data_IF_317254773215
#
_entry.id   IF_317254773215
#
_cell.length_a   1.000
_cell.length_b   1.000
_cell.length_c   1.000
_cell.angle_alpha   90.00
_cell.angle_beta   90.00
_cell.angle_gamma   90.00
#
_symmetry.space_group_name_H-M   'P 1'
#
loop_
_entity.id
_entity.type
_entity.pdbx_description
1 polymer ?
#
# COMPACT_ATOMS: atom_id res chain seq x y z
N UNK A 1 69.37 6.31 -42.19
CA UNK A 1 69.34 6.16 -40.37
C UNK A 1 69.21 7.54 -39.24
N UNK A 2 70.12 8.74 -38.70
CA UNK A 2 70.08 9.43 -37.90
C UNK A 2 68.96 10.64 -38.24
N UNK A 3 68.67 11.21 -39.77
CA UNK A 3 67.85 11.72 -40.12
C UNK A 3 66.28 11.34 -39.61
N UNK A 4 66.01 9.79 -39.93
CA UNK A 4 64.62 9.13 -39.48
C UNK A 4 64.52 9.87 -38.10
N UNK A 5 65.70 9.42 -37.40
CA UNK A 5 65.35 9.35 -35.20
C UNK A 5 65.32 11.49 -35.88
N UNK A 6 65.94 11.99 -36.33
CA UNK A 6 65.83 13.33 -36.18
C UNK A 6 64.30 14.10 -36.67
N UNK A 7 64.05 13.26 -37.42
CA UNK A 7 62.53 13.65 -37.87
C UNK A 7 61.47 13.17 -37.20
N UNK A 8 61.59 11.67 -36.41
CA UNK A 8 60.61 11.38 -35.70
C UNK A 8 60.85 12.00 -34.26
N UNK A 9 62.10 12.39 -33.76
CA UNK A 9 62.29 13.03 -32.42
C UNK A 9 61.56 14.39 -32.64
N UNK A 10 61.70 15.33 -33.85
CA UNK A 10 60.88 16.53 -34.03
C UNK A 10 59.29 16.38 -33.66
N UNK A 11 58.68 15.80 -34.23
CA UNK A 11 57.41 15.38 -34.41
C UNK A 11 57.03 15.17 -33.46
N UNK A 12 57.76 14.35 -32.59
CA UNK A 12 56.84 13.41 -31.09
C UNK A 12 57.53 15.21 -30.40
N UNK A 13 58.13 15.55 -29.89
CA UNK A 13 58.30 17.06 -29.61
C UNK A 13 57.57 17.90 -29.58
N UNK A 14 57.22 18.55 -30.98
CA UNK A 14 56.05 19.20 -31.49
C UNK A 14 54.53 18.39 -30.90
N UNK A 15 54.79 17.34 -31.22
CA UNK A 15 53.22 16.54 -30.71
C UNK A 15 53.32 17.00 -29.07
N UNK A 16 54.02 16.63 -28.48
CA UNK A 16 54.18 16.70 -27.26
C UNK A 16 54.09 17.99 -26.37
N UNK A 17 54.67 18.86 -26.91
CA UNK A 17 54.42 21.01 -26.79
C UNK A 17 52.83 21.36 -26.86
N UNK A 18 52.39 20.34 -28.42
CA UNK A 18 51.16 21.08 -28.88
C UNK A 18 49.75 20.25 -27.63
N UNK A 19 50.23 18.66 -27.28
CA UNK A 19 49.56 18.41 -25.75
C UNK A 19 49.26 19.02 -24.43
N UNK A 20 50.39 19.25 -24.36
CA UNK A 20 50.69 20.07 -23.12
C UNK A 20 50.18 21.44 -23.44
N UNK A 21 50.51 22.30 -24.25
CA UNK A 21 49.62 23.35 -24.63
C UNK A 21 47.67 23.31 -24.73
N UNK A 22 47.23 22.10 -24.80
CA UNK A 22 46.16 21.84 -25.01
C UNK A 22 45.59 21.49 -23.48
N UNK A 23 46.61 20.73 -23.01
CA UNK A 23 45.84 20.48 -21.47
C UNK A 23 45.88 21.50 -20.17
N UNK A 24 46.85 22.54 -20.54
CA UNK A 24 47.03 23.75 -20.19
C UNK A 24 45.75 24.94 -20.57
N UNK A 25 45.36 24.69 -21.49
CA UNK A 25 44.23 25.69 -22.15
C UNK A 25 42.83 25.04 -22.11
N UNK A 26 42.67 23.97 -21.87
CA UNK A 26 41.62 22.97 -21.57
C UNK A 26 41.90 21.78 -20.00
N UNK A 27 41.75 23.17 -19.06
CA UNK A 27 42.22 22.29 -17.59
C UNK A 27 40.85 21.03 -17.64
N UNK A 28 41.39 20.08 -17.25
CA UNK A 28 40.52 18.95 -16.69
C UNK A 28 39.78 19.15 -15.90
N UNK A 29 38.22 18.93 -15.89
CA UNK A 29 37.29 19.15 -14.57
C UNK A 29 37.82 18.40 -13.97
N UNK A 30 39.11 18.48 -12.66
CA UNK A 30 38.94 17.46 -11.59
C UNK A 30 38.43 18.25 -10.44
N UNK A 31 37.38 18.66 -10.68
CA UNK A 31 37.13 19.07 -9.07
C UNK A 31 36.67 17.65 -8.10
N UNK A 32 37.41 17.22 -7.21
CA UNK A 32 37.03 16.23 -6.50
C UNK A 32 35.80 16.13 -5.96
N UNK A 33 35.05 17.58 -5.45
CA UNK A 33 33.81 17.40 -5.03
C UNK A 33 32.81 16.96 -6.00
N UNK A 34 32.77 17.39 -7.35
CA UNK A 34 31.63 17.45 -8.47
C UNK A 34 32.22 15.75 -8.90
N UNK A 35 33.19 15.37 -9.27
CA UNK A 35 33.26 14.20 -9.54
C UNK A 35 32.55 13.27 -8.00
N UNK A 36 32.71 13.13 -6.60
CA UNK A 36 32.41 12.42 -5.95
C UNK A 36 30.68 12.56 -5.81
N UNK A 37 30.26 13.63 -6.55
CA UNK A 37 29.03 13.72 -6.33
C UNK A 37 28.29 13.15 -7.61
N UNK A 38 29.18 13.15 -8.76
CA UNK A 38 28.91 12.52 -9.73
C UNK A 38 28.57 11.39 -9.91
N UNK A 39 29.97 10.50 -8.92
CA UNK A 39 29.89 9.22 -8.67
C UNK A 39 28.45 8.30 -7.82
N UNK A 40 27.83 9.48 -6.81
CA UNK A 40 26.60 9.08 -5.99
C UNK A 40 25.39 9.02 -6.98
N UNK A 41 25.43 10.05 -8.34
CA UNK A 41 23.84 9.80 -9.07
C UNK A 41 24.01 8.29 -9.80
N UNK A 42 23.05 8.47 -10.18
CA UNK A 42 22.76 7.06 -11.06
C UNK A 42 22.82 7.06 -12.47
N UNK A 43 24.16 8.17 -13.04
CA UNK A 43 24.57 7.76 -14.73
C UNK A 43 23.42 7.62 -15.47
N UNK A 44 22.40 7.88 -15.33
CA UNK A 44 21.33 7.43 -16.17
C UNK A 44 21.11 8.55 -17.60
N UNK A 45 21.44 9.65 -17.51
CA UNK A 45 21.50 10.60 -18.47
C UNK A 45 19.70 11.35 -18.85
N UNK A 46 19.53 10.85 -18.04
CA UNK A 46 18.17 11.08 -18.78
C UNK A 46 17.35 12.91 -18.47
N UNK A 47 18.19 13.34 -17.79
CA UNK A 47 17.78 14.89 -17.49
C UNK A 47 16.57 15.36 -17.59
N UNK A 48 15.98 13.95 -16.53
CA UNK A 48 14.58 14.66 -15.64
C UNK A 48 15.01 15.98 -14.95
N UNK A 49 16.11 15.96 -14.26
CA UNK A 49 15.70 16.96 -12.99
C UNK A 49 16.07 18.38 -13.39
N UNK A 50 16.11 18.38 -14.56
CA UNK A 50 16.37 19.76 -15.25
C UNK A 50 17.86 19.99 -16.04
N UNK A 51 18.92 19.25 -15.88
CA UNK A 51 19.98 19.30 -16.55
C UNK A 51 20.25 17.90 -17.50
N UNK A 52 21.60 18.37 -18.70
CA UNK A 52 21.07 17.94 -19.69
C UNK A 52 22.38 16.33 -19.26
N UNK A 53 22.03 16.22 -17.82
CA UNK A 53 22.81 15.00 -17.64
C UNK A 53 23.70 14.73 -16.28
N UNK A 54 24.12 13.90 -15.80
CA UNK A 54 24.64 13.92 -14.50
C UNK A 54 25.59 14.60 -13.99
N UNK A 55 26.44 14.65 -14.63
CA UNK A 55 27.40 15.59 -14.47
C UNK A 55 27.67 17.37 -14.59
N UNK A 56 26.41 17.43 -15.43
CA UNK A 56 26.04 19.05 -14.85
C UNK A 56 25.43 19.05 -13.82
N UNK A 57 24.03 18.14 -13.20
CA UNK A 57 23.82 18.30 -12.04
C UNK A 57 24.81 18.09 -11.27
N UNK A 58 25.82 17.45 -10.98
CA UNK A 58 26.59 17.63 -10.01
C UNK A 58 27.49 18.57 -9.72
N UNK A 59 27.50 19.27 -10.80
CA UNK A 59 28.47 20.66 -11.21
C UNK A 59 27.40 21.77 -10.18
N UNK A 60 26.50 21.45 -10.84
CA UNK A 60 25.68 22.57 -9.98
C UNK A 60 25.55 22.43 -8.30
N UNK A 61 25.00 21.31 -7.90
CA UNK A 61 24.81 20.44 -6.57
C UNK A 61 26.41 20.99 -5.68
N UNK A 62 27.49 21.14 -6.69
CA UNK A 62 28.75 21.28 -5.73
C UNK A 62 28.58 22.87 -5.69
N UNK A 63 28.03 23.72 -6.95
CA UNK A 63 27.88 25.37 -6.67
C UNK A 63 26.75 25.66 -5.79
N UNK A 64 26.25 24.72 -5.10
CA UNK A 64 25.35 25.39 -3.81
C UNK A 64 23.76 24.82 -4.44
N UNK A 65 23.66 23.82 -5.06
CA UNK A 65 21.92 23.45 -6.00
C UNK A 65 21.41 23.02 -5.06
N UNK A 66 19.77 22.84 -5.61
CA UNK A 66 19.58 21.45 -5.07
C UNK A 66 19.70 20.00 -5.16
N UNK A 67 19.28 19.44 -3.66
CA UNK A 67 19.90 17.76 -3.79
C UNK A 67 18.89 17.00 -4.33
N UNK A 68 17.82 17.69 -4.27
CA UNK A 68 16.41 16.65 -4.14
C UNK A 68 15.73 16.69 -5.82
N UNK A 69 16.46 16.85 -6.72
CA UNK A 69 16.04 16.75 -8.30
C UNK A 69 16.22 15.82 -8.87
N UNK A 70 17.33 14.64 -8.44
CA UNK A 70 17.23 13.11 -9.18
C UNK A 70 16.17 12.47 -8.58
N UNK A 71 14.85 12.16 -10.08
CA UNK A 71 14.02 11.46 -9.96
C UNK A 71 14.58 9.86 -10.03
N UNK A 72 15.57 9.18 -10.73
CA UNK A 72 15.89 7.98 -10.74
C UNK A 72 16.48 7.43 -9.32
N UNK A 73 17.37 8.65 -8.99
CA UNK A 73 17.81 8.45 -7.13
C UNK A 73 17.15 8.15 -6.47
N UNK A 74 15.99 8.86 -6.70
CA UNK A 74 14.94 8.73 -5.69
C UNK A 74 15.51 9.25 -3.88
N UNK A 75 14.72 9.34 -2.98
CA UNK A 75 15.52 9.22 -1.34
C UNK A 75 16.50 8.79 -1.20
N UNK A 76 17.14 7.94 -1.48
CA UNK A 76 18.83 7.17 -1.21
C UNK A 76 19.55 8.54 -2.17
N UNK A 77 19.85 8.43 -3.22
CA UNK A 77 20.79 9.86 -3.60
C UNK A 77 20.67 11.04 -2.83
N UNK A 78 19.60 11.52 -2.81
CA UNK A 78 19.37 12.74 -1.67
C UNK A 78 20.02 12.44 -0.31
N UNK A 79 20.11 11.51 0.39
CA UNK A 79 20.46 10.98 1.28
C UNK A 79 22.13 10.93 1.42
N UNK A 80 22.76 10.33 0.64
CA UNK A 80 23.86 10.48 0.06
C UNK A 80 24.35 11.71 -0.22
N UNK A 81 24.09 12.56 -1.12
CA UNK A 81 23.85 13.45 -1.54
C UNK A 81 23.94 14.73 -0.18
N UNK A 82 23.34 14.34 0.95
CA UNK A 82 22.98 15.26 1.72
C UNK A 82 24.13 15.05 3.13
N UNK A 83 24.58 13.82 3.25
CA UNK A 83 25.80 13.19 3.51
C UNK A 83 27.26 13.04 3.23
N UNK A 84 27.22 13.56 2.37
CA UNK A 84 28.19 13.88 1.78
C UNK A 84 29.14 15.73 1.66
N UNK A 85 27.32 16.23 1.36
CA UNK A 85 27.97 17.93 1.31
C UNK A 85 27.72 18.14 2.90
N UNK A 86 27.20 17.37 3.77
CA UNK A 86 26.60 17.74 5.31
C UNK A 86 25.57 19.45 5.39
N UNK A 87 24.28 18.80 4.27
CA UNK A 87 23.19 19.31 4.23
C UNK A 87 22.13 18.93 5.06
N UNK A 88 21.36 19.28 5.04
CA UNK A 88 19.71 18.71 5.73
C UNK A 88 19.49 17.78 4.62
N UNK A 89 18.83 16.72 5.02
CA UNK A 89 17.80 15.68 3.96
C UNK A 89 16.70 16.72 3.41
N UNK A 90 16.75 16.99 2.18
CA UNK A 90 15.05 17.26 2.31
C UNK A 90 14.27 16.23 1.16
N UNK A 91 13.00 16.21 1.39
CA UNK A 91 12.36 15.45 0.25
C UNK A 91 11.79 16.07 -0.57
N UNK A 92 12.48 14.84 -2.13
CA UNK A 92 11.81 15.26 -2.80
C UNK A 92 11.05 15.61 -3.59
N UNK A 93 10.36 16.69 -4.31
CA UNK A 93 9.26 16.97 -4.49
C UNK A 93 8.50 15.87 -5.21
N UNK A 94 7.08 15.86 -5.10
CA UNK A 94 6.53 14.28 -5.31
C UNK A 94 6.08 14.82 -7.35
N UNK A 95 6.48 13.98 -7.77
CA UNK A 95 6.22 13.91 -9.39
C UNK A 95 4.96 13.31 -9.89
N UNK A 96 3.87 14.39 -9.33
CA UNK A 96 2.61 13.59 -9.80
C UNK A 96 2.07 14.20 -11.21
N UNK A 97 2.86 14.43 -12.44
CA UNK A 97 2.43 14.83 -13.63
C UNK A 97 3.05 13.72 -14.34
N UNK A 98 4.59 13.28 -14.25
CA UNK A 98 5.13 12.62 -14.86
C UNK A 98 4.12 11.51 -15.42
N UNK A 99 4.51 11.56 -17.08
CA UNK A 99 4.22 10.20 -17.58
C UNK A 99 4.72 9.34 -17.05
N UNK A 100 3.94 7.79 -17.64
CA UNK A 100 4.22 6.52 -17.20
C UNK A 100 4.72 5.52 -18.80
N UNK A 101 5.55 4.68 -18.43
CA UNK A 101 5.81 3.91 -19.20
C UNK A 101 4.55 2.82 -19.41
N UNK A 102 4.21 2.21 -20.85
CA UNK A 102 2.95 1.12 -21.14
C UNK A 102 3.79 0.37 -22.49
N UNK A 103 3.49 -0.72 -22.44
CA UNK A 103 3.91 -1.77 -22.99
C UNK A 103 2.54 -2.41 -23.73
N UNK A 104 3.04 -2.42 -24.68
CA UNK A 104 1.42 -3.27 -25.56
C UNK A 104 1.80 -4.61 -25.83
N UNK A 105 0.79 -5.19 -25.02
CA UNK A 105 1.16 -6.82 -24.69
C UNK A 105 0.88 -7.56 -26.35
N UNK A 106 0.29 -7.30 -26.97
CA UNK A 106 0.11 -7.25 -28.95
C UNK A 106 1.71 -7.55 -29.67
N UNK A 107 2.19 -6.16 -29.92
CA UNK A 107 3.41 -6.20 -30.00
C UNK A 107 4.84 -6.59 -28.95
N UNK A 108 4.46 -7.15 -28.13
CA UNK A 108 5.60 -7.02 -27.28
C UNK A 108 6.18 -8.88 -27.47
N UNK A 109 7.70 -8.93 -28.11
CA UNK A 109 8.37 -9.99 -28.37
C UNK A 109 8.92 -10.57 -27.01
N UNK A 110 8.87 -10.06 -25.97
CA UNK A 110 9.85 -10.98 -24.71
C UNK A 110 11.27 -10.43 -24.58
N UNK A 111 11.93 -9.50 -25.79
CA UNK A 111 13.23 -9.37 -25.70
C UNK A 111 14.00 -9.24 -24.62
N UNK A 112 13.49 -8.71 -23.53
CA UNK A 112 13.78 -8.39 -22.19
C UNK A 112 15.21 -7.11 -21.88
N UNK A 113 15.37 -6.72 -23.27
CA UNK A 113 16.52 -5.54 -23.57
C UNK A 113 15.80 -4.55 -23.13
N UNK A 114 14.30 -4.26 -22.52
CA UNK A 114 14.26 -2.90 -21.66
C UNK A 114 14.10 -2.82 -20.16
N UNK A 115 14.63 -4.11 -19.96
CA UNK A 115 15.33 -4.21 -18.34
C UNK A 115 16.38 -3.80 -17.51
N UNK A 116 17.00 -4.01 -18.08
CA UNK A 116 18.39 -3.47 -17.79
C UNK A 116 18.46 -1.95 -18.32
N UNK A 117 17.70 -1.23 -19.07
CA UNK A 117 17.66 0.58 -19.23
C UNK A 117 16.55 0.85 -18.06
N UNK A 118 15.51 0.43 -17.06
CA UNK A 118 14.75 0.69 -16.44
C UNK A 118 15.80 0.94 -14.83
N UNK A 119 16.08 2.31 -14.38
CA UNK A 119 16.85 2.44 -13.49
C UNK A 119 16.37 2.08 -11.87
N UNK A 120 15.20 2.12 -12.12
CA UNK A 120 14.54 1.80 -11.12
C UNK A 120 13.77 0.02 -10.52
N UNK A 121 13.48 -0.63 -11.58
CA UNK A 121 13.42 -1.94 -11.73
C UNK A 121 12.13 -1.72 -11.89
N UNK A 122 11.07 -0.68 -13.17
CA UNK A 122 9.74 -0.61 -12.85
C UNK A 122 9.34 -1.78 -13.37
N UNK A 123 10.10 -2.76 -14.83
CA UNK A 123 9.87 -3.18 -15.55
C UNK A 123 9.82 -4.54 -15.74
N UNK A 124 8.58 -5.71 -15.16
CA UNK A 124 8.51 -6.77 -14.92
C UNK A 124 8.35 -7.50 -15.95
N UNK A 125 9.22 -8.49 -16.14
CA UNK A 125 8.83 -9.44 -17.21
C UNK A 125 10.14 -10.56 -17.37
N UNK A 126 9.91 -11.43 -18.52
CA UNK A 126 11.34 -12.00 -18.86
C UNK A 126 11.28 -12.78 -20.39
N UNK A 127 12.64 -13.40 -20.23
CA UNK A 127 13.06 -13.63 -21.99
C UNK A 127 12.01 -14.67 -22.15
N UNK A 128 11.53 -14.48 -23.27
CA UNK A 128 10.59 -14.91 -24.17
C UNK A 128 8.45 -14.32 -23.57
N UNK A 129 8.55 -13.72 -22.60
CA UNK A 129 7.40 -13.49 -21.52
C UNK A 129 7.26 -12.05 -21.73
N UNK A 130 5.50 -11.43 -21.74
CA UNK A 130 5.42 -10.46 -21.66
C UNK A 130 5.74 -9.37 -20.59
N UNK A 131 5.84 -8.17 -20.67
CA UNK A 131 6.91 -7.54 -20.05
C UNK A 131 5.73 -6.47 -19.51
N UNK A 132 5.26 -6.11 -18.47
CA UNK A 132 4.53 -5.13 -17.62
C UNK A 132 5.26 -4.20 -16.84
N UNK A 133 4.71 -2.99 -16.54
CA UNK A 133 5.67 -1.86 -15.56
C UNK A 133 4.41 -1.87 -14.39
N UNK A 134 5.52 -1.55 -13.70
CA UNK A 134 4.88 -0.93 -12.45
C UNK A 134 4.83 0.75 -12.14
N UNK A 135 2.96 0.63 -12.15
CA UNK A 135 3.17 2.54 -12.53
C UNK A 135 3.57 3.35 -11.36
N UNK A 136 3.42 2.78 -10.24
CA UNK A 136 4.33 3.72 -8.84
C UNK A 136 5.40 3.99 -8.68
N UNK A 137 6.11 2.99 -9.38
CA UNK A 137 7.74 2.69 -9.40
C UNK A 137 8.13 3.61 -10.31
N UNK A 138 7.31 3.63 -11.71
CA UNK A 138 7.78 4.03 -13.14
C UNK A 138 8.08 5.60 -12.76
N UNK A 139 9.78 5.85 -13.07
CA UNK A 139 9.40 7.50 -13.37
C UNK A 139 8.92 8.56 -14.22
N UNK A 140 8.88 7.57 -15.40
CA UNK A 140 8.56 8.27 -16.83
C UNK A 140 9.83 8.57 -17.52
N UNK A 141 11.62 8.22 -17.49
CA UNK A 141 12.58 8.55 -17.83
C UNK A 141 12.56 8.11 -19.10
N UNK A 142 11.96 7.41 -20.29
CA UNK A 142 11.87 6.95 -21.32
C UNK A 142 13.11 6.54 -21.83
N UNK A 143 14.17 5.86 -21.04
CA UNK A 143 15.17 5.18 -21.30
C UNK A 143 14.92 3.64 -21.71
N UNK A 144 13.71 3.31 -21.71
CA UNK A 144 12.93 1.72 -21.79
C UNK A 144 12.70 1.77 -23.41
N UNK A 145 12.79 3.18 -24.18
CA UNK A 145 12.11 3.41 -25.54
C UNK A 145 12.69 3.05 -26.87
N UNK A 146 14.57 3.07 -26.74
CA UNK A 146 15.36 3.05 -27.50
C UNK A 146 16.14 1.67 -27.33
N UNK A 147 16.12 0.96 -26.43
CA UNK A 147 16.35 -0.50 -26.86
C UNK A 147 15.19 -1.69 -27.38
N UNK A 148 14.11 -1.06 -27.23
CA UNK A 148 12.97 -1.67 -27.58
C UNK A 148 13.05 -2.07 -29.23
N UNK A 149 13.00 -3.43 -29.66
CA UNK A 149 13.16 -3.60 -30.94
C UNK A 149 12.02 -3.64 -31.92
N UNK A 150 10.38 -3.31 -31.10
CA UNK A 150 9.60 -3.68 -31.93
C UNK A 150 8.64 -2.59 -31.10
N UNK A 151 9.03 -1.44 -30.83
CA UNK A 151 9.20 -0.19 -30.47
C UNK A 151 7.13 -0.26 -29.95
N UNK A 152 7.01 -1.29 -29.17
CA UNK A 152 6.22 -1.66 -28.19
C UNK A 152 6.36 -0.47 -27.06
N UNK A 153 6.47 0.27 -26.77
CA UNK A 153 6.50 0.63 -24.88
C UNK A 153 6.50 2.51 -25.94
N UNK A 154 5.51 2.88 -25.20
CA UNK A 154 4.46 4.21 -25.03
C UNK A 154 4.90 5.04 -23.88
N UNK A 155 4.88 6.45 -23.76
CA UNK A 155 5.39 7.28 -22.82
C UNK A 155 3.61 7.38 -22.57
N UNK A 156 2.61 6.94 -21.72
CA UNK A 156 1.18 7.67 -21.86
C UNK A 156 1.44 9.24 -20.26
N UNK A 157 0.19 9.69 -20.62
CA UNK A 157 -0.14 10.24 -19.24
C UNK A 157 -0.59 9.80 -18.05
N UNK A 158 0.29 9.55 -17.21
CA UNK A 158 -0.44 8.59 -15.77
C UNK A 158 -1.97 9.43 -15.26
N UNK A 159 -2.93 8.22 -15.73
CA UNK A 159 -3.70 8.77 -15.11
C UNK A 159 -4.36 8.87 -13.59
N UNK A 160 -4.63 10.07 -13.39
CA UNK A 160 -4.99 10.50 -12.16
C UNK A 160 -5.80 9.61 -11.87
N UNK A 161 -5.57 8.29 -11.07
CA UNK A 161 -6.49 7.71 -10.27
C UNK A 161 -7.22 8.23 -8.80
N UNK A 162 -8.27 9.23 -9.18
CA UNK A 162 -8.83 9.80 -8.43
C UNK A 162 -9.31 8.47 -7.47
N UNK A 163 -8.57 8.07 -6.88
CA UNK A 163 -9.08 6.53 -5.86
C UNK A 163 -10.85 6.62 -5.45
N UNK A 164 -11.68 6.20 -6.01
CA UNK A 164 -13.20 6.45 -5.30
C UNK A 164 -13.31 5.31 -4.08
N UNK A 165 -11.60 4.39 -3.91
CA UNK A 165 -12.00 3.48 -3.00
C UNK A 165 -11.72 3.87 -0.84
N UNK A 166 -12.34 3.88 -0.14
CA UNK A 166 -11.68 4.12 0.97
C UNK A 166 -10.55 3.19 0.98
N UNK A 167 -9.42 3.50 1.56
CA UNK A 167 -8.08 3.07 2.36
C UNK A 167 -9.17 2.71 3.70
N UNK A 168 -8.82 0.93 3.58
CA UNK A 168 -8.64 -0.09 4.63
C UNK A 168 -7.99 0.76 5.83
N UNK A 169 -8.28 0.96 7.14
CA UNK A 169 -7.18 1.55 7.87
C UNK A 169 -7.26 0.54 8.89
N UNK A 170 -5.96 -0.43 7.94
CA UNK A 170 -4.75 -1.07 9.16
C UNK A 170 -3.38 -0.71 8.80
N UNK A 171 -3.34 0.06 8.06
CA UNK A 171 -2.01 1.20 8.07
C UNK A 171 -2.61 2.35 7.46
N UNK A 172 -2.22 3.19 8.70
CA UNK A 172 -2.56 4.95 8.47
C UNK A 172 -1.98 5.54 7.93
N UNK A 173 -1.94 6.28 6.26
CA UNK A 173 -0.72 6.28 6.35
C UNK A 173 -1.00 7.62 7.14
N UNK A 174 0.73 7.77 7.24
CA UNK A 174 1.47 8.78 8.38
C UNK A 174 1.23 10.77 7.57
N UNK A 175 0.85 10.96 6.44
CA UNK A 175 0.94 11.96 6.10
C UNK A 175 -0.49 12.76 5.88
N UNK A 176 -1.82 13.04 6.26
CA UNK A 176 -3.04 13.67 5.98
C UNK A 176 -2.93 15.06 7.29
N UNK A 177 -3.36 16.07 7.02
CA UNK A 177 -3.62 17.24 7.96
C UNK A 177 -4.65 16.98 9.16
N UNK A 178 -4.84 17.08 10.28
CA UNK A 178 -5.67 16.61 10.92
C UNK A 178 -7.30 16.46 10.57
N UNK A 179 -7.57 15.69 11.14
CA UNK A 179 -9.09 15.48 10.96
C UNK A 179 -10.03 16.34 11.35
N UNK A 180 -11.02 16.93 10.06
CA UNK A 180 -12.07 17.92 10.53
C UNK A 180 -12.72 17.72 12.19
N UNK A 181 -13.46 18.66 12.48
CA UNK A 181 -14.21 18.35 14.18
C UNK A 181 -15.01 17.40 13.67
N UNK A 182 -15.50 15.98 14.77
CA UNK A 182 -16.37 15.68 14.56
C UNK A 182 -17.73 16.79 15.03
N UNK A 183 -18.53 16.79 14.13
CA UNK A 183 -20.05 17.43 14.51
C UNK A 183 -20.73 16.37 14.91
N UNK A 184 -22.51 16.67 15.54
CA UNK A 184 -23.36 15.95 15.65
C UNK A 184 -24.04 15.54 13.85
N UNK A 185 -24.96 14.42 14.08
CA UNK A 185 -25.66 13.87 13.32
C UNK A 185 -26.35 14.82 12.54
N UNK A 186 -26.55 15.59 11.32
CA UNK A 186 -27.36 16.38 10.78
C UNK A 186 -28.88 15.80 9.75
N UNK A 187 -29.16 14.47 10.17
CA UNK A 187 -29.92 13.63 9.71
C UNK A 187 -30.24 13.64 8.21
N UNK A 188 -29.01 14.17 7.57
CA UNK A 188 -29.02 14.50 5.91
C UNK A 188 -29.21 13.42 4.49
N UNK A 189 -29.05 11.94 5.66
CA UNK A 189 -29.46 10.73 4.29
C UNK A 189 -28.35 10.20 3.65
N UNK A 190 -27.99 11.05 3.40
CA UNK A 190 -26.45 10.66 2.04
C UNK A 190 -25.75 9.45 2.31
N UNK A 191 -25.86 8.51 3.44
CA UNK A 191 -25.77 7.23 3.94
C UNK A 191 -26.27 6.10 3.35
N UNK A 192 -27.38 6.32 3.09
CA UNK A 192 -28.53 5.51 2.82
C UNK A 192 -28.31 5.30 1.30
N UNK A 193 -28.27 5.90 -0.15
CA UNK A 193 -27.65 5.56 -1.48
C UNK A 193 -26.45 5.26 -1.53
N UNK A 194 -25.56 5.68 -0.77
CA UNK A 194 -24.10 5.35 -0.31
C UNK A 194 -24.17 3.94 -0.01
N UNK A 195 -24.95 3.14 0.59
CA UNK A 195 -25.23 1.93 1.24
C UNK A 195 -24.63 0.38 -0.29
N UNK A 196 -23.55 -0.10 -0.57
CA UNK A 196 -23.70 -1.13 -1.13
C UNK A 196 -24.72 -2.09 -0.69
N UNK A 197 -24.97 -2.38 0.29
CA UNK A 197 -26.03 -3.90 1.30
C UNK A 197 -27.32 -2.93 1.14
N UNK A 198 -27.34 -2.07 0.55
CA UNK A 198 -29.38 -1.27 0.71
C UNK A 198 -29.84 -0.74 2.01
N UNK A 199 -28.60 -1.23 3.35
CA UNK A 199 -28.90 -0.59 4.30
C UNK A 199 -29.92 0.82 4.55
N UNK A 200 -30.00 1.42 6.04
CA UNK A 200 -30.72 2.44 6.76
C UNK A 200 -29.38 3.00 7.12
N UNK A 201 -28.38 3.57 7.13
CA UNK A 201 -27.10 4.09 8.20
C UNK A 201 -27.37 4.53 8.98
N UNK A 202 -28.43 5.83 8.49
CA UNK A 202 -28.79 7.27 9.26
C UNK A 202 -29.87 6.59 10.71
N UNK A 203 -30.83 5.54 10.20
CA UNK A 203 -31.48 4.45 11.52
C UNK A 203 -31.02 3.63 12.00
N UNK A 204 -30.19 2.84 11.41
CA UNK A 204 -29.10 2.18 12.49
C UNK A 204 -28.25 2.91 13.64
N UNK A 205 -27.69 4.15 12.81
CA UNK A 205 -27.01 4.92 13.69
C UNK A 205 -27.55 5.85 15.07
N UNK A 206 -29.46 6.08 14.48
CA UNK A 206 -29.62 6.55 15.96
C UNK A 206 -30.10 5.47 16.64
N UNK A 207 -29.92 3.92 16.06
CA UNK A 207 -30.02 2.61 17.36
C UNK A 207 -28.62 2.35 17.96
N UNK A 208 -27.93 2.13 17.12
CA UNK A 208 -25.92 1.58 17.66
C UNK A 208 -25.43 3.02 18.73
N UNK A 209 -25.66 4.33 18.23
CA UNK A 209 -25.66 5.09 19.21
C UNK A 209 -26.12 5.73 20.14
N UNK A 210 -27.32 5.06 20.42
CA UNK A 210 -27.97 5.09 22.27
C UNK A 210 -28.02 3.03 22.08
N UNK A 211 -27.31 2.42 22.05
CA UNK A 211 -26.77 1.18 22.46
C UNK A 211 -28.41 0.03 22.66
N UNK A 212 -29.00 0.63 21.69
CA UNK A 212 -30.52 -0.12 21.31
C UNK A 212 -30.02 -1.23 20.14
N UNK A 213 -29.73 -2.33 20.84
CA UNK A 213 -29.43 -3.32 19.63
C UNK A 213 -30.40 -4.02 19.20
N UNK A 214 -31.43 -4.11 19.97
CA UNK A 214 -32.83 -5.11 19.12
C UNK A 214 -33.40 -4.41 18.19
N UNK A 215 -33.67 -2.64 18.14
CA UNK A 215 -33.49 -1.79 16.85
C UNK A 215 -32.82 -1.76 15.78
N UNK A 216 -31.31 -1.70 16.45
CA UNK A 216 -30.74 -2.05 14.92
C UNK A 216 -30.89 -3.48 14.41
N UNK A 217 -30.96 -4.56 15.39
CA UNK A 217 -31.11 -5.68 14.72
C UNK A 217 -32.60 -5.69 13.88
N UNK A 218 -33.20 -5.38 14.04
CA UNK A 218 -34.30 -5.10 13.10
C UNK A 218 -34.42 -4.43 12.00
N UNK A 219 -33.28 -3.33 11.88
CA UNK A 219 -33.03 -2.56 10.71
C UNK A 219 -31.91 -3.25 9.72
N UNK A 220 -31.65 -4.36 10.33
CA UNK A 220 -30.62 -5.28 9.49
C UNK A 220 -28.85 -5.23 9.58
N UNK A 221 -28.27 -4.62 11.26
CA UNK A 221 -27.07 -4.19 11.41
C UNK A 221 -26.55 -5.40 11.65
N UNK A 222 -26.65 -6.98 11.28
CA UNK A 222 -26.54 -7.87 10.94
C UNK A 222 -25.92 -7.86 9.74
N UNK A 223 -26.65 -7.47 8.60
CA UNK A 223 -25.80 -7.28 6.82
C UNK A 223 -24.82 -6.22 6.79
N UNK A 224 -24.12 -5.44 7.50
CA UNK A 224 -23.48 -4.50 7.22
C UNK A 224 -22.17 -5.34 7.19
N UNK A 225 -21.92 -5.28 5.90
CA UNK A 225 -20.20 -5.38 5.51
C UNK A 225 -19.21 -4.94 5.57
N UNK A 226 -19.20 -3.81 6.58
CA UNK A 226 -18.21 -2.73 7.09
C UNK A 226 -17.22 -2.34 6.12
N UNK A 227 -17.90 -1.76 4.73
CA UNK A 227 -17.21 -1.05 3.58
C UNK A 227 -16.45 0.54 4.01
N UNK A 228 -17.46 1.20 4.74
CA UNK A 228 -16.86 2.47 5.15
C UNK A 228 -17.39 3.75 4.57
N UNK A 229 -17.94 3.60 3.30
CA UNK A 229 -18.76 4.52 2.49
C UNK A 229 -19.39 5.53 3.46
N UNK A 230 -20.31 4.82 4.37
CA UNK A 230 -21.76 5.77 5.01
C UNK A 230 -20.17 7.10 5.98
N UNK A 231 -18.73 6.41 6.68
CA UNK A 231 -18.47 7.46 7.15
C UNK A 231 -17.67 8.27 5.77
N UNK A 232 -17.57 8.43 4.77
CA UNK A 232 -16.67 9.06 3.77
C UNK A 232 -17.98 9.90 3.26
N UNK A 233 -19.19 9.71 3.25
CA UNK A 233 -20.11 10.54 2.87
C UNK A 233 -20.54 11.50 3.88
N UNK A 234 -20.45 11.21 5.33
CA UNK A 234 -21.06 11.64 6.23
C UNK A 234 -20.39 13.24 6.35
N UNK A 235 -20.80 14.36 5.86
CA UNK A 235 -20.40 15.78 5.92
C UNK A 235 -20.47 15.99 7.56
N UNK A 236 -20.99 15.27 8.99
CA UNK A 236 -20.57 15.83 9.59
C UNK A 236 -19.54 14.91 10.14
N UNK A 237 -18.67 14.30 9.63
CA UNK A 237 -17.59 13.30 10.01
C UNK A 237 -17.63 12.46 11.31
N UNK A 238 -18.84 12.07 11.05
CA UNK A 238 -18.97 10.88 12.32
C UNK A 238 -18.24 9.45 11.51
N UNK A 239 -18.24 8.48 12.59
CA UNK A 239 -17.21 7.48 12.73
C UNK A 239 -18.68 6.60 12.76
N UNK A 240 -19.51 6.57 11.51
CA UNK A 240 -20.75 5.80 11.56
C UNK A 240 -20.39 3.88 11.26
N UNK A 241 -19.21 3.77 10.63
CA UNK A 241 -18.88 2.16 10.69
C UNK A 241 -17.74 1.77 12.01
N UNK A 242 -17.48 2.71 13.22
CA UNK A 242 -17.04 2.10 14.24
C UNK A 242 -18.40 2.00 14.74
N UNK A 243 -19.89 2.57 15.10
CA UNK A 243 -20.89 2.38 15.62
C UNK A 243 -21.32 1.18 15.28
N UNK A 244 -21.97 0.81 14.15
CA UNK A 244 -22.03 -0.26 13.57
C UNK A 244 -20.74 -1.32 13.60
N UNK A 245 -20.00 -1.62 14.03
CA UNK A 245 -18.97 -2.61 14.10
C UNK A 245 -19.09 -2.91 15.81
N UNK A 246 -18.61 -1.75 16.40
CA UNK A 246 -19.63 -2.04 18.28
C UNK A 246 -20.37 -2.48 18.24
N UNK A 247 -21.81 -2.06 17.70
CA UNK A 247 -23.26 -2.96 17.51
C UNK A 247 -23.18 -4.14 17.02
N UNK A 248 -22.75 -4.70 16.19
CA UNK A 248 -22.55 -5.98 15.82
C UNK A 248 -21.89 -6.92 16.88
N UNK A 249 -20.55 -6.52 17.06
CA UNK A 249 -20.07 -6.70 18.01
C UNK A 249 -20.67 -7.85 19.43
N UNK A 250 -21.62 -6.78 20.24
CA UNK A 250 -22.68 -6.29 20.87
C UNK A 250 -23.88 -7.38 20.71
N UNK A 251 -24.57 -7.63 19.74
CA UNK A 251 -26.00 -8.36 19.01
C UNK A 251 -24.88 -9.49 18.78
N UNK A 252 -23.67 -10.18 18.60
CA UNK A 252 -23.42 -11.15 18.62
C UNK A 252 -23.36 -11.47 20.07
N UNK A 253 -22.85 -11.40 20.80
CA UNK A 253 -22.14 -11.21 22.32
C UNK A 253 -23.58 -12.10 23.14
N UNK A 254 -24.40 -10.54 22.58
CA UNK A 254 -26.25 -11.03 23.36
C UNK A 254 -26.61 -12.17 22.60
N UNK A 255 -26.81 -12.73 21.28
CA UNK A 255 -27.38 -13.96 21.15
C UNK A 255 -26.33 -15.33 21.34
N UNK A 256 -25.06 -15.19 21.33
CA UNK A 256 -24.16 -16.12 22.47
C UNK A 256 -24.59 -16.41 24.08
N UNK A 257 -24.92 -15.54 24.86
CA UNK A 257 -25.37 -14.99 25.95
C UNK A 257 -26.65 -16.44 26.23
N UNK A 258 -27.66 -15.34 25.09
CA UNK A 258 -29.26 -16.48 25.09
C UNK A 258 -28.65 -18.07 25.17
N UNK A 259 -28.29 -17.85 23.66
CA UNK A 259 -27.89 -19.62 23.33
C UNK A 259 -27.05 -20.53 24.36
N UNK A 260 -26.25 -19.84 25.14
CA UNK A 260 -25.40 -20.50 26.35
C UNK A 260 -26.94 -20.78 27.36
N UNK A 261 -27.76 -19.62 27.56
CA UNK A 261 -28.19 -19.42 29.20
C UNK A 261 -29.37 -20.57 28.47
N UNK A 262 -29.89 -21.04 27.43
CA UNK A 262 -30.98 -21.90 26.79
C UNK A 262 -30.36 -23.16 27.10
N UNK A 263 -29.21 -23.26 26.69
CA UNK A 263 -28.25 -24.81 26.53
C UNK A 263 -28.20 -25.33 28.16
N UNK A 264 -27.83 -24.09 29.08
CA UNK A 264 -27.87 -24.62 30.38
C UNK A 264 -29.37 -24.61 31.00
N UNK A 265 -30.24 -24.11 30.89
CA UNK A 265 -31.73 -24.49 31.34
C UNK A 265 -32.06 -25.95 30.85
N UNK A 266 -31.91 -26.39 29.03
CA UNK A 266 -32.08 -27.37 29.07
C UNK A 266 -31.40 -28.63 29.77
N UNK A 267 -30.25 -28.42 29.97
CA UNK A 267 -29.35 -29.11 30.95
C UNK A 267 -29.98 -29.31 31.91
N UNK A 268 -29.95 -28.66 32.72
CA UNK A 268 -30.89 -28.56 34.17
C UNK A 268 -32.23 -29.38 33.75
N UNK A 269 -33.04 -29.12 33.15
CA UNK A 269 -34.12 -29.50 32.96
C UNK A 269 -33.86 -31.13 32.80
N UNK A 270 -33.15 -31.68 31.67
CA UNK A 270 -32.80 -33.28 31.51
C UNK A 270 -32.34 -33.86 32.78
N UNK A 271 -31.11 -33.24 33.64
CA UNK A 271 -31.12 -33.24 34.74
C UNK A 271 -32.35 -33.58 36.06
N UNK A 272 -32.88 -32.85 36.06
CA UNK A 272 -34.52 -33.31 37.01
C UNK A 272 -34.76 -34.04 36.39
N UNK A 273 -35.26 -34.07 35.09
CA UNK A 273 -36.39 -35.63 34.95
C UNK A 273 -35.52 -36.79 35.16
N UNK A 274 -34.40 -36.88 34.85
CA UNK A 274 -33.65 -38.32 35.23
C UNK A 274 -33.49 -38.04 36.65
N UNK A 275 -33.39 -37.45 37.43
CA UNK A 275 -33.40 -37.55 38.79
C UNK A 275 -35.18 -38.38 39.38
N UNK A 276 -36.06 -37.21 38.65
CA UNK A 276 -37.52 -37.83 38.66
C UNK A 276 -37.85 -39.54 38.29
N UNK A 277 -37.05 -39.59 37.30
CA UNK A 277 -37.54 -41.33 37.09
C UNK A 277 -36.42 -41.88 37.48
N UNK A 278 -35.36 -41.56 38.10
CA UNK A 278 -34.90 -42.54 39.16
C UNK A 278 -35.68 -43.16 40.50
N UNK A 279 -36.18 -41.82 40.86
CA UNK A 279 -37.04 -42.08 42.42
C UNK A 279 -37.97 -42.69 42.36
N UNK A 280 -39.12 -42.19 40.73
CA UNK A 280 -39.56 -42.94 40.62
C UNK A 280 -40.09 -44.55 40.33
N UNK A 281 -38.69 -45.16 39.55
CA UNK A 281 -37.90 -46.42 39.53
C UNK A 281 -38.19 -46.96 40.98
N UNK A 282 -37.29 -46.27 41.68
CA UNK A 282 -36.88 -46.70 43.13
C UNK A 282 -38.54 -46.68 43.67
N UNK A 283 -38.84 -45.92 43.41
CA UNK A 283 -40.32 -46.33 44.80
C UNK A 283 -41.34 -47.25 44.18
N UNK A 284 -41.27 -47.34 42.86
CA UNK A 284 -41.96 -48.54 42.03
C UNK A 284 -41.49 -49.58 42.86
N UNK A 285 -39.89 -49.82 42.38
CA UNK A 285 -38.96 -51.25 43.09
C UNK A 285 -39.52 -51.46 44.25
N UNK A 286 -39.89 -50.77 44.88
CA UNK A 286 -39.65 -50.71 46.54
C UNK A 286 -40.82 -51.45 46.85
N UNK A 287 -41.71 -50.94 46.33
CA UNK A 287 -43.65 -51.23 46.55
C UNK A 287 -43.73 -52.35 46.11
N UNK A 288 -42.75 -52.36 44.75
CA UNK A 288 -42.93 -54.49 44.27
C UNK A 288 -41.83 -54.98 45.27
N UNK A 289 -41.79 -55.17 45.94
CA UNK A 289 -40.84 -55.37 47.22
C UNK A 289 -41.74 -55.84 48.64
N UNK A 290 -42.00 -54.61 48.95
CA UNK A 290 -43.70 -54.48 49.75
C UNK A 290 -44.70 -55.96 49.64
N UNK A 291 -44.98 -55.71 48.19
CA UNK A 291 -46.36 -56.79 47.67
C UNK A 291 -45.63 -58.11 47.38
N UNK A 292 -44.25 -58.15 47.47
CA UNK A 292 -43.77 -59.69 47.34
C UNK A 292 -43.57 -60.59 48.84
N UNK A 293 -43.24 -59.40 49.81
CA UNK A 293 -43.37 -60.00 51.29
C UNK A 293 -44.74 -60.19 52.05
N UNK A 294 -45.50 -59.66 51.11
CA UNK A 294 -47.34 -59.62 51.51
C UNK A 294 -47.69 -60.81 51.34
N UNK A 295 -47.11 -61.49 50.25
CA UNK A 295 -47.36 -63.09 49.92
C UNK A 295 -48.13 -63.95 50.61
N UNK A 296 -48.81 -64.59 50.66
CA UNK A 296 -49.32 -65.59 51.88
C UNK A 296 -48.50 -67.05 50.81
N UNK A 297 -48.00 -67.67 52.01
CA UNK A 297 -47.17 -69.04 51.82
C UNK A 297 -48.60 -69.82 51.93
N UNK A 298 -48.93 -70.14 50.68
CA UNK A 298 -49.67 -70.95 50.58
C UNK A 298 -49.14 -72.38 49.35
N UNK A 299 -49.13 -73.11 49.99
CA UNK A 299 -48.66 -75.03 49.79
C UNK A 299 -48.44 -75.28 50.69
#
# INVERSE_FOLDING_TARGET
MLSVILTLGVVSAVAAVLLAWADRRFPRDTDPLVRAIDQLLPQTQCAQCGYPGCRPYAEAVAAGGPIDRCPPGGAETVTALAALLRRPVTEAPPRIDAPIARIDPERCIGCALCLPACPVDAIIGAQTHLHTVLEDTCTGCGLCLPPCPVDCIDLEARPVVIDPRPVRILARPRNREPAAPILPCIRCGLCAPACPADLRPQLLFSHTDTDDLNGAAEEGLADCIECGLCNQVCPSNIDLLASFIRGRQALAESEQQQTLAEAARARFERRAEREANRAQNEAARRKARLERQVRPWHS
#
